data_IF_246774186713
#
_entry.id   IF_246774186713
#
_cell.length_a   1.000
_cell.length_b   1.000
_cell.length_c   1.000
_cell.angle_alpha   90.00
_cell.angle_beta   90.00
_cell.angle_gamma   90.00
#
_symmetry.space_group_name_H-M   'P 1'
#
loop_
_entity.id
_entity.type
_entity.pdbx_description
1 polymer ?
#
# COMPACT_ATOMS: atom_id res chain seq x y z
N UNK A 1 -12.40 -14.15 -5.03
CA UNK A 1 -10.77 -13.69 -4.48
C UNK A 1 -11.12 -12.28 -5.01
N UNK A 2 -10.40 -10.93 -4.41
CA UNK A 2 -10.12 -10.11 -4.53
C UNK A 2 -8.96 -9.26 -4.51
N UNK A 3 -7.93 -9.19 -5.71
CA UNK A 3 -6.54 -8.87 -5.49
C UNK A 3 -6.53 -7.38 -5.29
N UNK A 4 -5.54 -7.12 -4.29
CA UNK A 4 -5.25 -5.77 -3.83
C UNK A 4 -3.88 -5.83 -4.31
N UNK A 5 -3.00 -4.90 -5.09
CA UNK A 5 -1.68 -3.99 -5.42
C UNK A 5 -1.45 -3.39 -4.61
N UNK A 6 -0.63 -3.82 -3.49
CA UNK A 6 -0.31 -2.44 -2.38
C UNK A 6 0.96 -2.10 -2.50
N UNK A 7 1.30 -0.79 -2.36
CA UNK A 7 2.29 -0.44 -2.18
C UNK A 7 3.05 1.02 -2.29
N UNK A 8 4.15 1.66 -1.22
CA UNK A 8 4.65 3.49 -0.58
C UNK A 8 5.44 3.76 -2.37
N UNK A 9 4.97 4.69 -2.79
CA UNK A 9 6.05 5.35 -3.45
C UNK A 9 7.06 6.50 -2.54
N UNK A 10 8.08 6.47 -3.64
CA UNK A 10 9.20 7.37 -2.81
C UNK A 10 8.36 8.82 -2.46
N UNK A 11 8.77 9.30 -1.27
CA UNK A 11 8.44 10.33 -0.50
C UNK A 11 8.82 11.88 -1.39
N UNK A 12 7.91 12.91 -1.48
CA UNK A 12 7.68 13.63 -2.50
C UNK A 12 8.06 14.87 -1.46
N UNK A 13 8.85 15.78 -1.49
CA UNK A 13 9.25 17.02 -2.05
C UNK A 13 8.10 18.09 -1.71
N UNK A 14 7.33 19.04 -0.99
CA UNK A 14 6.48 20.20 -1.81
C UNK A 14 7.30 20.91 -1.57
N UNK A 15 7.26 21.78 -2.58
CA UNK A 15 7.67 23.19 -2.87
C UNK A 15 7.93 23.11 -4.45
N UNK A 16 8.50 24.55 -4.70
CA UNK A 16 9.28 24.76 -5.92
C UNK A 16 10.11 24.11 -6.88
N UNK A 17 10.41 22.91 -6.53
CA UNK A 17 11.46 22.25 -6.93
C UNK A 17 11.24 21.70 -8.81
N UNK A 18 12.38 21.76 -8.87
CA UNK A 18 12.42 21.02 -10.36
C UNK A 18 11.93 19.29 -10.92
N UNK A 19 11.39 19.15 -11.27
CA UNK A 19 10.63 17.26 -11.40
C UNK A 19 11.36 16.92 -12.59
N UNK A 20 12.04 17.56 -13.43
CA UNK A 20 12.16 16.90 -14.69
C UNK A 20 10.83 17.20 -15.94
N UNK A 21 10.94 17.43 -16.88
CA UNK A 21 9.98 17.93 -17.92
C UNK A 21 9.84 19.38 -18.38
N UNK A 22 9.02 19.66 -19.65
CA UNK A 22 9.26 21.13 -19.75
C UNK A 22 7.48 21.03 -19.60
N UNK A 23 7.05 22.63 -18.96
CA UNK A 23 6.02 22.87 -18.81
C UNK A 23 5.29 23.87 -20.50
N UNK A 24 4.06 24.21 -20.51
CA UNK A 24 3.72 24.93 -21.45
C UNK A 24 3.72 26.17 -20.62
N UNK A 25 3.14 26.88 -19.32
CA UNK A 25 3.46 28.03 -18.81
C UNK A 25 4.56 28.97 -18.84
N UNK A 26 6.10 28.29 -18.64
CA UNK A 26 6.96 28.49 -17.98
C UNK A 26 6.83 28.62 -17.29
N UNK A 27 6.56 27.45 -16.02
CA UNK A 27 7.10 27.36 -14.86
C UNK A 27 8.33 27.81 -14.47
N UNK A 28 8.93 28.07 -13.42
CA UNK A 28 10.16 28.20 -13.00
C UNK A 28 10.29 27.71 -11.70
N UNK A 29 11.14 26.75 -11.31
CA UNK A 29 11.70 26.18 -10.21
C UNK A 29 12.93 26.60 -9.75
N UNK A 30 12.97 26.51 -8.58
CA UNK A 30 13.95 26.96 -7.72
C UNK A 30 15.73 26.53 -8.24
N UNK A 31 16.52 27.29 -8.25
CA UNK A 31 17.70 26.61 -9.30
C UNK A 31 18.35 26.19 -8.26
N UNK A 32 18.15 26.46 -6.36
CA UNK A 32 19.20 26.00 -5.65
C UNK A 32 18.36 25.51 -4.36
N UNK A 33 18.72 24.66 -3.26
CA UNK A 33 18.51 23.73 -2.30
C UNK A 33 18.08 24.59 -1.11
N UNK A 34 16.27 24.61 -1.42
CA UNK A 34 15.60 25.10 -0.29
C UNK A 34 14.67 24.03 0.54
N UNK A 35 14.72 23.86 1.68
CA UNK A 35 14.59 23.09 2.07
C UNK A 35 12.78 23.09 1.76
N UNK A 36 11.85 22.06 1.66
CA UNK A 36 10.71 21.37 1.13
C UNK A 36 9.72 21.95 2.33
N UNK A 37 8.49 22.66 1.97
CA UNK A 37 7.50 23.14 3.05
C UNK A 37 7.03 22.03 4.14
N UNK A 38 6.81 20.56 2.87
CA UNK A 38 6.27 19.69 3.97
C UNK A 38 6.97 18.17 3.15
N UNK A 39 7.07 17.45 3.44
CA UNK A 39 7.53 16.46 2.66
C UNK A 39 6.14 15.47 2.39
N UNK A 40 5.44 14.75 1.76
CA UNK A 40 4.71 13.59 1.63
C UNK A 40 4.57 12.41 1.13
N UNK A 41 4.27 11.20 1.12
CA UNK A 41 4.15 9.82 0.49
C UNK A 41 3.27 9.44 -0.07
N UNK A 42 3.24 9.27 -0.90
CA UNK A 42 1.95 8.17 -1.62
C UNK A 42 1.94 6.95 -1.85
N UNK A 43 0.98 6.32 -1.57
CA UNK A 43 0.02 5.10 -1.28
C UNK A 43 -0.46 4.72 -1.94
N UNK A 44 -0.63 3.73 -2.57
CA UNK A 44 -1.43 2.93 -3.57
C UNK A 44 -2.18 2.23 -3.08
N UNK A 45 -3.60 1.36 -3.38
CA UNK A 45 -4.31 0.63 -3.09
C UNK A 45 -4.71 0.22 -5.04
N UNK A 46 -4.10 -0.42 -6.03
CA UNK A 46 -4.31 -0.72 -7.45
C UNK A 46 -5.08 -2.02 -7.07
N UNK A 47 -6.18 -2.36 -8.11
CA UNK A 47 -7.17 -3.53 -8.36
C UNK A 47 -6.50 -3.92 -9.82
N UNK A 48 -6.11 -4.85 -9.76
CA UNK A 48 -5.45 -5.47 -11.57
C UNK A 48 -6.56 -5.60 -12.48
N UNK A 49 -7.63 -6.34 -11.93
CA UNK A 49 -8.82 -6.63 -12.19
C UNK A 49 -9.56 -5.43 -13.07
N UNK A 50 -9.59 -5.04 -12.32
CA UNK A 50 -10.61 -3.89 -12.56
C UNK A 50 -9.73 -2.12 -13.20
N UNK A 51 -8.74 -2.62 -13.25
CA UNK A 51 -7.93 -1.44 -13.36
C UNK A 51 -8.34 -0.12 -12.52
N UNK A 52 -8.20 -0.04 -11.13
CA UNK A 52 -8.97 0.71 -10.36
C UNK A 52 -7.72 1.06 -9.69
N UNK A 53 -7.32 2.89 -9.57
CA UNK A 53 -6.56 3.17 -8.63
C UNK A 53 -6.99 3.93 -7.53
N UNK A 54 -6.13 3.57 -6.25
CA UNK A 54 -6.71 4.48 -5.11
C UNK A 54 -5.35 4.88 -4.49
N UNK A 55 -5.32 5.74 -4.18
CA UNK A 55 -4.17 6.96 -3.99
C UNK A 55 -4.24 7.83 -2.51
N UNK A 56 -3.56 7.24 -1.66
CA UNK A 56 -3.67 7.66 -0.24
C UNK A 56 -2.39 8.52 0.01
N UNK A 57 -2.38 9.89 0.45
CA UNK A 57 -1.12 10.59 1.08
C UNK A 57 -1.54 11.00 2.22
N UNK A 58 -0.31 11.05 2.42
CA UNK A 58 0.32 11.42 3.80
C UNK A 58 1.72 12.47 4.35
N UNK A 59 1.65 13.13 5.24
CA UNK A 59 2.66 13.82 5.42
C UNK A 59 3.21 12.74 6.91
N UNK A 60 2.60 11.96 7.51
CA UNK A 60 3.22 11.47 8.41
C UNK A 60 4.42 9.96 7.71
N UNK A 61 4.61 9.24 8.69
CA UNK A 61 5.01 7.91 8.52
C UNK A 61 4.71 6.73 8.04
N UNK A 62 5.04 6.08 6.99
CA UNK A 62 4.06 5.13 6.56
C UNK A 62 4.34 3.51 7.49
N UNK A 63 3.99 3.70 8.59
CA UNK A 63 4.38 2.25 9.45
C UNK A 63 3.04 1.14 9.09
N UNK A 64 3.37 0.09 10.09
CA UNK A 64 2.19 -1.12 10.00
C UNK A 64 0.86 -0.54 10.49
N UNK A 65 0.74 0.50 10.48
CA UNK A 65 -0.74 1.18 11.36
C UNK A 65 -1.16 1.53 10.13
N UNK A 66 -0.32 2.51 9.65
CA UNK A 66 -0.94 3.12 8.54
C UNK A 66 -1.49 2.26 7.21
N UNK A 67 -0.28 1.19 7.16
CA UNK A 67 -0.88 0.37 5.92
C UNK A 67 -2.45 -0.26 6.07
N UNK A 68 -2.40 -0.54 7.41
CA UNK A 68 -4.08 -1.06 7.87
C UNK A 68 -4.71 -0.04 7.54
N UNK A 69 -4.45 0.93 8.32
CA UNK A 69 -5.78 1.64 8.57
C UNK A 69 -6.58 2.14 6.72
N UNK A 70 -4.97 2.33 6.04
CA UNK A 70 -5.69 2.19 4.89
C UNK A 70 -6.58 1.26 4.18
N UNK A 71 -6.03 0.38 3.78
CA UNK A 71 -6.78 -0.98 3.77
C UNK A 71 -8.31 -0.62 4.58
N UNK A 72 -8.40 -0.90 5.61
CA UNK A 72 -9.08 -0.46 6.35
C UNK A 72 -10.27 0.53 6.18
N UNK A 73 -9.84 1.70 5.49
CA UNK A 73 -10.51 2.74 4.93
C UNK A 73 -10.85 2.13 3.11
N UNK A 74 -9.92 2.27 2.52
CA UNK A 74 -10.62 0.92 0.75
C UNK A 74 -11.37 -0.24 1.15
N UNK A 75 -11.08 -0.63 2.44
CA UNK A 75 -12.23 -2.14 2.46
C UNK A 75 -13.53 -1.50 3.01
N UNK A 76 -13.82 -1.03 4.05
CA UNK A 76 -15.31 0.02 4.06
C UNK A 76 -16.13 0.48 3.01
N UNK A 77 -15.05 1.37 2.02
CA UNK A 77 -15.96 1.83 1.12
C UNK A 77 -16.43 0.94 0.16
N UNK A 78 -15.25 0.16 -0.42
CA UNK A 78 -15.95 -0.74 -1.30
C UNK A 78 -16.17 -1.96 -1.29
N UNK A 79 -15.81 -2.84 0.05
CA UNK A 79 -16.58 -3.98 0.25
C UNK A 79 -18.02 -4.49 -0.18
N UNK A 80 -19.00 -3.01 0.08
CA UNK A 80 -20.35 -3.00 -0.94
C UNK A 80 -20.47 -3.90 -2.14
N UNK A 81 -19.48 -3.65 -3.02
CA UNK A 81 -19.37 -4.19 -4.54
C UNK A 81 -19.14 -5.22 -4.65
N UNK A 82 -17.99 -5.97 -3.15
CA UNK A 82 -17.51 -7.17 -3.09
C UNK A 82 -18.23 -8.57 -2.32
N UNK A 83 -19.34 -8.15 -1.60
CA UNK A 83 -20.43 -9.14 -0.99
C UNK A 83 -19.88 -10.50 -1.37
N UNK A 84 -19.77 -11.41 -2.66
CA UNK A 84 -19.32 -12.50 -2.66
C UNK A 84 -18.09 -12.86 -2.31
N UNK A 85 -17.05 -12.19 -2.08
CA UNK A 85 -15.32 -12.05 -1.63
C UNK A 85 -15.33 -12.51 -0.72
N UNK A 86 -14.69 -13.27 -0.34
CA UNK A 86 -14.75 -14.54 0.93
C UNK A 86 -13.20 -14.02 1.06
N UNK A 87 -12.43 -13.77 0.30
CA UNK A 87 -10.42 -13.70 0.62
C UNK A 87 -10.01 -12.38 -0.34
N UNK A 88 -9.07 -11.62 0.25
CA UNK A 88 -8.14 -10.67 0.14
C UNK A 88 -6.85 -11.53 -0.74
N UNK A 89 -6.06 -11.12 -1.67
CA UNK A 89 -5.26 -11.81 -1.77
C UNK A 89 -4.39 -9.90 -2.16
N UNK A 90 -3.55 -10.04 -0.70
CA UNK A 90 -2.49 -8.85 -1.01
C UNK A 90 -1.12 -9.04 -1.57
N UNK A 91 -1.11 -8.52 -2.69
CA UNK A 91 0.01 -8.23 -3.44
C UNK A 91 1.37 -7.18 -2.85
N UNK A 92 1.93 -7.17 -2.13
CA UNK A 92 2.59 -6.41 -1.55
C UNK A 92 4.50 -6.54 -1.46
N UNK A 93 5.61 -5.35 -1.75
CA UNK A 93 6.78 -5.57 -1.20
C UNK A 93 6.71 -6.49 0.35
N UNK A 94 8.06 -7.09 0.77
CA UNK A 94 8.23 -7.46 1.98
C UNK A 94 9.34 -6.56 2.98
N UNK A 95 8.65 -5.35 2.79
CA UNK A 95 9.03 -4.05 3.43
C UNK A 95 9.17 -4.16 4.88
N UNK A 96 10.03 -3.24 5.50
CA UNK A 96 9.96 -3.40 7.38
C UNK A 96 9.15 -2.55 7.86
N UNK A 97 7.88 -2.43 7.21
CA UNK A 97 6.49 -1.73 7.90
C UNK A 97 5.32 -2.91 7.70
N UNK A 98 5.57 -3.82 6.28
CA UNK A 98 4.72 -4.73 6.04
C UNK A 98 4.64 -6.04 5.42
N UNK A 99 6.74 -6.21 6.37
CA UNK A 99 6.80 -7.71 6.46
C UNK A 99 6.30 -8.83 7.31
N UNK A 100 6.29 -10.10 6.82
CA UNK A 100 5.57 -11.16 7.19
C UNK A 100 6.62 -11.44 8.72
N UNK A 101 7.34 -10.68 8.93
CA UNK A 101 8.00 -10.77 10.60
C UNK A 101 7.89 -9.66 11.05
N UNK A 102 7.20 -8.80 10.88
CA UNK A 102 6.79 -7.90 11.59
C UNK A 102 5.73 -7.84 12.29
N UNK A 103 5.76 -7.63 14.03
CA UNK A 103 4.89 -8.22 14.44
C UNK A 103 3.68 -7.50 14.77
N UNK A 104 3.82 -5.82 14.84
CA UNK A 104 2.77 -5.28 14.90
C UNK A 104 1.88 -5.76 12.97
N UNK A 105 2.87 -5.54 12.23
CA UNK A 105 1.66 -6.20 10.84
C UNK A 105 1.26 -6.85 10.77
N UNK A 106 1.25 -8.10 11.79
CA UNK A 106 1.19 -9.33 11.59
C UNK A 106 0.02 -9.37 12.19
N UNK A 107 -0.19 -8.74 13.31
CA UNK A 107 -1.13 -8.49 14.46
C UNK A 107 -2.43 -7.51 14.43
N UNK A 108 -1.93 -6.65 12.90
CA UNK A 108 -3.03 -5.74 12.49
C UNK A 108 -3.97 -6.52 11.12
N UNK A 109 -2.63 -7.19 10.45
CA UNK A 109 -3.85 -7.89 9.45
C UNK A 109 -4.22 -9.03 9.66
N UNK A 110 -4.15 -9.70 10.96
CA UNK A 110 -5.38 -10.76 11.69
C UNK A 110 -6.31 -10.39 12.07
N UNK A 111 -5.94 -9.30 12.86
CA UNK A 111 -7.09 -8.58 13.32
C UNK A 111 -8.43 -7.78 12.33
N UNK A 112 -7.67 -7.41 11.29
CA UNK A 112 -8.48 -7.01 10.03
C UNK A 112 -8.96 -8.30 9.56
N UNK A 113 -8.55 -9.56 9.36
CA UNK A 113 -9.50 -10.25 8.27
C UNK A 113 -10.73 -10.74 9.64
N UNK A 114 -10.38 -10.83 10.81
CA UNK A 114 -11.33 -11.18 12.02
C UNK A 114 -12.73 -10.15 11.86
N UNK A 115 -12.21 -8.67 12.34
CA UNK A 115 -12.92 -7.59 11.84
C UNK A 115 -13.49 -7.63 10.64
N UNK A 116 -13.46 -8.06 9.43
CA UNK A 116 -13.97 -8.15 8.43
C UNK A 116 -14.75 -9.31 8.31
N UNK A 117 -14.32 -10.55 8.97
CA UNK A 117 -14.54 -11.59 8.57
C UNK A 117 -14.27 -12.67 6.79
N UNK A 118 -12.69 -11.82 6.59
CA UNK A 118 -12.71 -12.02 5.16
C UNK A 118 -11.56 -12.66 5.21
N UNK A 119 -10.96 -13.58 4.24
CA UNK A 119 -9.83 -14.44 4.80
C UNK A 119 -8.92 -13.28 3.80
N UNK A 120 -7.50 -13.43 4.74
CA UNK A 120 -6.32 -12.51 3.76
C UNK A 120 -5.23 -13.68 3.21
N UNK A 121 -5.14 -13.16 1.94
CA UNK A 121 -3.57 -13.96 1.68
C UNK A 121 -2.65 -13.28 1.57
N UNK A 122 -1.39 -12.90 2.32
CA UNK A 122 -0.34 -12.12 1.68
C UNK A 122 0.69 -12.79 0.76
N UNK A 123 1.02 -12.32 -0.22
CA UNK A 123 1.88 -12.67 -1.37
C UNK A 123 2.77 -11.68 -1.47
N UNK A 124 4.36 -11.92 -1.24
CA UNK A 124 5.39 -10.91 -1.41
C UNK A 124 6.04 -11.23 -2.53
N UNK A 125 6.54 -10.07 -2.95
CA UNK A 125 7.81 -10.50 -3.96
C UNK A 125 8.96 -10.78 -3.94
N UNK A 126 9.98 -11.47 -3.78
CA UNK A 126 11.14 -11.34 -3.10
C UNK A 126 11.61 -9.93 -3.82
N UNK A 127 13.10 -9.74 -2.77
CA UNK A 127 13.52 -8.59 -3.25
C UNK A 127 14.25 -8.02 -4.73
N UNK A 128 14.04 -7.31 -4.94
CA UNK A 128 14.08 -6.20 -6.42
C UNK A 128 13.33 -7.24 -7.92
N UNK A 129 12.13 -7.74 -7.03
CA UNK A 129 11.00 -8.07 -7.86
C UNK A 129 10.14 -7.60 -7.84
N UNK A 130 9.76 -6.24 -6.86
CA UNK A 130 9.08 -5.64 -6.71
C UNK A 130 8.48 -4.79 -8.15
N UNK A 131 9.26 -5.02 -9.05
CA UNK A 131 9.03 -4.03 -10.23
C UNK A 131 7.93 -5.20 -10.78
N UNK A 132 7.33 -6.13 -10.45
CA UNK A 132 6.56 -7.55 -11.17
C UNK A 132 4.81 -7.10 -9.96
N UNK A 133 5.30 -5.74 -9.28
CA UNK A 133 4.10 -6.01 -8.39
C UNK A 133 3.15 -4.75 -9.28
N UNK A 134 1.92 -4.84 -9.77
CA UNK A 134 1.46 -4.24 -10.57
C UNK A 134 1.02 -2.66 -10.76
N UNK A 135 0.98 -2.02 -9.34
CA UNK A 135 1.06 -0.92 -8.85
C UNK A 135 2.39 0.18 -9.19
N UNK A 136 3.53 -1.00 -9.33
CA UNK A 136 4.43 0.16 -9.84
C UNK A 136 4.27 0.57 -11.46
N UNK A 137 3.56 -0.01 -11.91
CA UNK A 137 3.29 0.85 -13.24
C UNK A 137 2.53 1.68 -12.91
N UNK A 138 1.46 2.05 -12.23
CA UNK A 138 0.89 2.93 -11.62
C UNK A 138 1.49 4.51 -11.21
N UNK A 139 2.99 4.03 -10.77
CA UNK A 139 4.27 4.82 -9.98
C UNK A 139 4.44 5.49 -11.13
N UNK A 140 5.06 4.83 -12.14
CA UNK A 140 5.44 5.65 -13.52
C UNK A 140 4.62 6.52 -13.82
N UNK A 141 3.51 6.28 -14.40
CA UNK A 141 2.55 7.28 -14.77
C UNK A 141 1.91 8.82 -13.95
N UNK A 142 1.80 8.06 -12.69
CA UNK A 142 1.99 9.51 -11.73
C UNK A 142 3.50 9.97 -11.17
N UNK A 143 4.82 9.88 -12.11
CA UNK A 143 5.68 10.50 -11.92
C UNK A 143 5.60 11.05 -13.31
N UNK A 144 5.46 10.73 -14.29
CA UNK A 144 5.42 11.23 -15.64
C UNK A 144 4.47 12.33 -16.01
N UNK A 145 3.00 12.28 -15.18
CA UNK A 145 2.24 12.84 -14.76
C UNK A 145 2.75 14.29 -14.15
N UNK A 146 3.25 14.39 -13.58
CA UNK A 146 4.26 15.42 -12.69
C UNK A 146 5.31 16.23 -13.09
N UNK A 147 5.81 15.22 -14.18
CA UNK A 147 6.93 15.93 -14.55
C UNK A 147 6.62 17.40 -15.66
N UNK A 148 7.33 18.17 -15.43
CA UNK A 148 7.32 19.32 -15.37
C UNK A 148 6.11 20.23 -14.87
N UNK A 149 5.46 19.99 -14.05
CA UNK A 149 4.65 20.77 -12.88
C UNK A 149 5.48 21.36 -11.60
N UNK A 150 4.72 22.12 -11.35
CA UNK A 150 5.46 22.53 -9.98
C UNK A 150 4.28 21.94 -8.80
N UNK A 151 4.70 21.12 -8.03
CA UNK A 151 3.90 20.50 -6.53
C UNK A 151 4.36 21.31 -5.34
N UNK A 152 3.68 23.41 -5.42
CA UNK A 152 4.38 24.11 -4.26
C UNK A 152 3.59 23.82 -2.74
N UNK A 153 1.98 23.46 -3.20
CA UNK A 153 1.27 23.13 -2.22
C UNK A 153 1.18 21.26 -2.62
N UNK A 154 0.60 21.22 -1.12
CA UNK A 154 0.08 19.49 -0.93
C UNK A 154 -1.00 19.67 -1.67
N UNK A 155 -2.28 20.76 -1.50
CA UNK A 155 -3.20 20.59 -2.56
C UNK A 155 -2.84 20.35 -3.91
N UNK A 156 -2.04 20.97 -4.03
CA UNK A 156 -1.70 21.21 -5.60
C UNK A 156 -1.27 19.62 -6.22
N UNK A 157 -0.15 19.17 -5.00
CA UNK A 157 0.23 17.54 -5.34
C UNK A 157 -1.18 16.72 -5.62
N UNK A 158 -2.36 16.67 -4.44
CA UNK A 158 -3.38 15.97 -4.92
C UNK A 158 -4.09 16.15 -5.77
N UNK A 159 -4.34 17.64 -6.23
CA UNK A 159 -4.98 17.75 -7.56
C UNK A 159 -4.54 17.42 -8.73
N UNK A 160 -2.94 17.53 -8.79
CA UNK A 160 -2.34 16.84 -9.91
C UNK A 160 -2.81 14.99 -10.13
N UNK A 161 -2.28 14.75 -9.07
CA UNK A 161 -2.95 12.80 -8.84
C UNK A 161 -3.94 12.88 -9.00
N UNK A 162 -5.02 13.47 -8.65
CA UNK A 162 -6.54 13.30 -9.76
C UNK A 162 -6.70 13.50 -10.63
N UNK A 163 -6.26 14.46 -11.32
CA UNK A 163 -6.62 15.02 -13.08
C UNK A 163 -5.33 13.31 -13.62
N UNK A 164 -4.88 12.87 -13.16
CA UNK A 164 -4.00 11.27 -13.99
C UNK A 164 -5.52 10.35 -14.44
N UNK A 165 -4.57 10.29 -15.84
CA UNK A 165 -5.46 8.78 -15.89
C UNK A 165 -4.57 7.72 -15.83
N UNK A 166 -5.40 6.46 -15.05
CA UNK A 166 -4.86 5.07 -15.35
C UNK A 166 -6.02 4.21 -16.08
N UNK A 167 -5.33 3.74 -17.65
CA UNK A 167 -6.32 3.01 -18.62
C UNK A 167 -7.38 3.97 -18.93
N UNK A 168 -7.45 5.20 -18.87
CA UNK A 168 -8.89 5.97 -18.89
C UNK A 168 -9.60 6.67 -17.85
N UNK A 169 -9.35 5.92 -16.54
CA UNK A 169 -9.91 6.44 -15.60
C UNK A 169 -9.03 7.23 -14.55
N UNK A 170 -9.77 7.98 -13.76
CA UNK A 170 -9.26 8.65 -12.81
C UNK A 170 -8.96 8.11 -11.48
N UNK A 171 -7.83 7.91 -10.72
CA UNK A 171 -8.00 7.77 -9.36
C UNK A 171 -8.85 7.98 -8.25
N UNK A 172 -9.08 7.32 -7.45
CA UNK A 172 -9.83 8.07 -6.06
C UNK A 172 -8.21 8.65 -5.14
N UNK A 173 -8.32 9.67 -4.90
CA UNK A 173 -7.51 10.55 -4.22
C UNK A 173 -7.76 11.04 -3.08
N UNK A 174 -7.21 10.32 -1.93
CA UNK A 174 -7.21 11.05 -0.50
C UNK A 174 -6.03 11.54 0.12
N UNK A 175 -6.13 11.80 1.57
CA UNK A 175 -5.17 12.85 2.58
C UNK A 175 -4.98 12.34 3.43
N UNK A 176 -4.54 11.60 3.71
CA UNK A 176 -4.29 11.12 5.79
C UNK A 176 -4.01 11.64 6.47
N UNK A 177 -4.37 12.45 7.59
CA UNK A 177 -4.15 14.02 8.21
C UNK A 177 -3.56 12.96 9.71
N UNK A 178 -3.99 11.44 10.11
CA UNK A 178 -3.37 11.06 11.09
C UNK A 178 -1.81 10.78 11.22
N UNK A 179 -1.28 11.14 12.21
CA UNK A 179 -0.03 11.15 12.59
C UNK A 179 -0.25 9.76 13.22
N UNK A 180 1.60 8.77 12.28
CA UNK A 180 1.66 7.36 12.62
C UNK A 180 3.22 7.62 13.38
N UNK A 181 3.27 6.92 14.60
CA UNK A 181 4.59 6.76 15.40
C UNK A 181 5.30 5.31 15.19
N UNK A 182 6.64 5.69 15.19
CA UNK A 182 7.70 4.28 14.67
C UNK A 182 7.52 3.18 16.49
N UNK A 183 8.49 2.07 16.00
CA UNK A 183 8.11 1.48 17.18
C UNK A 183 7.45 0.82 17.92
N UNK A 184 6.34 0.55 17.31
CA UNK A 184 5.13 -0.24 17.80
C UNK A 184 5.74 -1.52 17.71
N UNK A 185 5.89 -2.79 18.25
CA UNK A 185 6.21 -3.68 18.42
C UNK A 185 5.22 -4.77 19.40
N UNK A 186 5.28 -6.35 19.21
CA UNK A 186 4.41 -6.79 20.00
C UNK A 186 5.27 -8.05 21.04
N UNK A 187 5.27 -7.81 21.93
CA UNK A 187 6.32 -9.23 22.88
C UNK A 187 6.68 -10.84 22.10
N UNK A 188 7.40 -10.97 22.27
CA UNK A 188 7.13 -12.99 21.72
C UNK A 188 6.23 -13.42 21.93
N UNK A 189 5.65 -13.31 23.43
CA UNK A 189 4.30 -14.41 24.01
C UNK A 189 3.16 -13.67 23.48
N UNK A 190 3.13 -12.57 22.88
CA UNK A 190 1.95 -11.84 22.23
C UNK A 190 1.93 -12.73 20.81
N UNK A 191 3.41 -12.13 20.12
CA UNK A 191 3.26 -12.76 18.82
C UNK A 191 2.84 -14.61 18.61
N UNK A 192 3.62 -15.07 19.50
CA UNK A 192 2.95 -16.31 19.33
C UNK A 192 1.40 -16.86 19.64
N UNK A 193 1.17 -16.20 20.18
CA UNK A 193 -0.97 -15.86 19.87
C UNK A 193 -1.02 -15.69 18.33
N UNK A 194 -1.07 -15.03 17.90
CA UNK A 194 -1.20 -14.93 16.79
C UNK A 194 -0.70 -15.65 15.36
N UNK A 195 0.93 -15.84 15.86
CA UNK A 195 1.40 -17.26 15.00
C UNK A 195 0.18 -17.94 14.58
N UNK A 196 -0.47 -18.32 15.93
CA UNK A 196 -1.69 -19.97 15.71
C UNK A 196 -2.84 -19.42 14.63
N UNK A 197 -2.96 -18.36 14.45
CA UNK A 197 -3.91 -17.92 13.69
C UNK A 197 -3.17 -17.91 12.09
N UNK A 198 -1.91 -18.20 11.86
CA UNK A 198 -1.45 -17.41 10.64
C UNK A 198 -0.95 -18.92 9.93
N UNK A 199 -1.10 -19.46 8.81
CA UNK A 199 -1.09 -20.28 8.20
C UNK A 199 0.44 -20.03 7.09
N UNK A 200 1.47 -20.74 7.41
CA UNK A 200 2.48 -20.09 6.20
C UNK A 200 2.87 -21.47 5.46
N UNK A 201 3.02 -20.81 4.07
CA UNK A 201 3.72 -22.12 3.34
C UNK A 201 5.01 -22.52 3.59
N UNK A 202 5.45 -23.55 4.36
CA UNK A 202 7.01 -23.72 4.78
C UNK A 202 6.84 -25.26 3.90
N UNK A 203 5.88 -26.45 3.06
CA UNK A 203 6.00 -27.23 2.63
C UNK A 203 5.84 -27.24 1.46
N UNK A 204 6.51 -26.17 0.38
CA UNK A 204 6.20 -25.72 -1.05
C UNK A 204 6.34 -27.33 -1.86
N UNK A 205 5.59 -27.71 -3.42
CA UNK A 205 6.01 -28.55 -3.85
C UNK A 205 7.31 -27.82 -5.07
N UNK A 206 7.29 -26.70 -4.80
CA UNK A 206 8.99 -26.59 -6.13
C UNK A 206 9.39 -27.01 -5.62
N UNK A 207 10.59 -27.48 -6.31
CA UNK A 207 11.39 -28.29 -6.75
C UNK A 207 13.10 -27.11 -5.73
N UNK A 208 13.14 -26.30 -6.18
CA UNK A 208 13.85 -25.13 -5.38
C UNK A 208 13.79 -24.00 -4.48
N UNK A 209 12.42 -24.16 -4.33
CA UNK A 209 11.70 -23.17 -3.45
C UNK A 209 10.65 -24.00 -1.82
N UNK A 210 11.13 -24.97 -1.54
CA UNK A 210 10.49 -25.53 -0.65
C UNK A 210 9.88 -25.36 0.82
N UNK A 211 10.63 -23.94 0.82
CA UNK A 211 10.50 -23.16 2.35
C UNK A 211 9.78 -21.62 1.85
N UNK A 212 8.28 -21.44 1.20
CA UNK A 212 7.96 -20.02 1.18
C UNK A 212 7.06 -19.40 1.88
N UNK A 213 7.33 -19.67 3.52
CA UNK A 213 6.54 -19.18 4.74
C UNK A 213 6.70 -17.89 4.67
N UNK A 214 7.66 -17.25 4.79
CA UNK A 214 7.68 -15.50 4.76
C UNK A 214 7.10 -14.69 3.65
N UNK A 215 6.99 -15.86 2.30
CA UNK A 215 6.45 -15.18 1.22
C UNK A 215 4.68 -15.42 0.81
N UNK A 216 4.37 -16.35 1.52
CA UNK A 216 2.84 -16.62 1.13
C UNK A 216 2.23 -16.77 2.80
N UNK A 217 1.24 -16.27 3.26
CA UNK A 217 0.79 -16.51 4.31
C UNK A 217 -0.48 -16.22 4.23
N UNK A 218 -1.29 -17.40 4.68
CA UNK A 218 -2.96 -17.39 4.33
C UNK A 218 -3.42 -17.08 5.95
N UNK A 219 -4.67 -16.27 6.10
CA UNK A 219 -5.08 -15.75 7.26
C UNK A 219 -6.31 -16.49 7.31
N UNK A 220 -6.84 -17.33 7.85
CA UNK A 220 -8.14 -17.70 7.55
C UNK A 220 -9.20 -17.10 8.35
N UNK A 221 -10.73 -16.10 8.58
CA UNK A 221 -11.15 -15.81 9.30
C UNK A 221 -12.44 -16.79 9.83
N UNK A 222 -11.77 -17.83 10.22
CA UNK A 222 -12.83 -18.92 10.11
C UNK A 222 -14.24 -18.34 11.06
N UNK A 223 -15.31 -18.16 10.27
CA UNK A 223 -16.45 -18.33 11.16
C UNK A 223 -16.81 -19.39 12.22
N UNK A 224 -16.49 -19.33 13.54
CA UNK A 224 -17.06 -20.68 14.47
C UNK A 224 -18.24 -21.55 13.49
N UNK A 225 -17.58 -22.80 13.52
CA UNK A 225 -18.72 -23.80 12.62
C UNK A 225 -20.13 -23.30 13.42
N UNK A 226 -21.07 -23.24 12.42
CA UNK A 226 -22.74 -22.94 12.91
C UNK A 226 -22.96 -24.61 13.32
N UNK A 227 -22.48 -25.01 14.91
CA UNK A 227 -22.98 -26.10 15.51
C UNK A 227 -24.07 -26.68 15.22
#
# INVERSE_FOLDING_TARGET
>A
MLRLSMDAKARVKIGSFDRGGKSRDGAKADDHDYNPKTTVTPYGIFLPELDELFLYFTESKVTSDFIVDILEDFWLEQKHRFSDIQTLLLNQDNGPQNSSRRTQFMKLIVEFAHKHQVNIRLAYYPPYHSKYNPIERTWAILENHWNGSILDELETALKFASTMKWKGSHPVVKLVHKTYENGVKLTKKAMAQIEKQIERLTNSTHEVFPNLGNWFIDICCSKTKVI
#
